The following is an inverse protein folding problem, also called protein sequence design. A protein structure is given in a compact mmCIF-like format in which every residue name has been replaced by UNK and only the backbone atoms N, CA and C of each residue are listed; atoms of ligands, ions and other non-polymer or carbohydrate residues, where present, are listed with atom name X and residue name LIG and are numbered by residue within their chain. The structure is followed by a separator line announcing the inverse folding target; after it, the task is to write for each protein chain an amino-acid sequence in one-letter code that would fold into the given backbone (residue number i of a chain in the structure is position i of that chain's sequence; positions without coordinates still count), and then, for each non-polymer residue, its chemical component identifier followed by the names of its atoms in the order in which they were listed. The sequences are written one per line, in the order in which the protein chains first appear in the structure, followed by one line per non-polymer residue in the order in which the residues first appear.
data_IF_223230023787
#
_entry.id   IF_223230023787
#
_cell.length_a   1.000
_cell.length_b   1.000
_cell.length_c   1.000
_cell.angle_alpha   90.00
_cell.angle_beta   90.00
_cell.angle_gamma   90.00
#
_symmetry.space_group_name_H-M   'P 1'
#
loop_
_entity.id
_entity.type
_entity.pdbx_description
1 polymer ?
#
# COMPACT_ATOMS: atom_id res chain seq x y z
N UNK A 1 -30.14 -29.12 -2.79
CA UNK A 1 -29.49 -28.02 -1.59
C UNK A 1 -28.74 -27.77 -1.94
N UNK A 2 -29.34 -26.27 -1.48
CA UNK A 2 -29.07 -24.58 -2.65
C UNK A 2 -27.46 -24.37 -1.52
N UNK A 3 -27.03 -24.32 -2.61
CA UNK A 3 -25.57 -23.89 -2.62
C UNK A 3 -25.40 -22.50 -2.23
N UNK A 4 -25.70 -21.93 -1.01
CA UNK A 4 -25.26 -20.70 -0.57
C UNK A 4 -24.25 -19.97 -1.34
N UNK A 5 -24.26 -18.87 -1.62
CA UNK A 5 -23.67 -18.04 -2.76
C UNK A 5 -21.76 -18.31 -1.34
N UNK A 6 -20.74 -18.55 -2.32
CA UNK A 6 -19.76 -18.42 -1.09
C UNK A 6 -19.47 -17.07 -1.23
N UNK A 7 -19.62 -16.60 0.01
CA UNK A 7 -19.60 -15.16 0.34
C UNK A 7 -17.89 -14.93 0.10
N UNK A 8 -17.66 -14.15 -1.13
CA UNK A 8 -16.28 -13.59 -2.02
C UNK A 8 -16.06 -12.36 -1.01
N UNK A 9 -16.10 -12.52 0.33
CA UNK A 9 -15.56 -11.21 1.35
C UNK A 9 -14.20 -10.59 1.10
N UNK A 10 -14.26 -9.66 0.17
CA UNK A 10 -12.82 -8.84 0.08
C UNK A 10 -12.15 -9.37 1.07
N UNK A 11 -10.47 -9.53 0.87
CA UNK A 11 -9.67 -9.67 1.52
C UNK A 11 -8.47 -8.46 1.28
N UNK A 12 -8.51 -7.64 2.76
CA UNK A 12 -7.12 -6.93 2.88
C UNK A 12 -5.83 -7.39 4.08
N UNK A 13 -4.69 -7.45 2.83
CA UNK A 13 -3.04 -8.10 3.48
C UNK A 13 -2.58 -7.14 3.84
N UNK A 14 -2.25 -6.55 4.84
CA UNK A 14 -0.88 -5.60 4.97
C UNK A 14 -0.08 -5.87 5.09
N UNK A 15 1.23 -5.56 4.32
CA UNK A 15 2.42 -6.24 4.77
C UNK A 15 3.69 -5.18 5.49
N UNK A 16 3.28 -5.46 6.13
CA UNK A 16 4.40 -4.91 7.24
C UNK A 16 6.24 -5.40 6.86
N UNK A 17 6.90 -5.27 6.30
CA UNK A 17 8.35 -5.08 6.00
C UNK A 17 8.89 -4.85 7.43
N UNK A 18 8.39 -4.13 8.33
CA UNK A 18 9.36 -3.94 9.29
C UNK A 18 8.03 -4.01 11.05
N UNK A 19 9.13 -4.55 11.83
CA UNK A 19 8.43 -4.69 13.13
C UNK A 19 8.91 -4.16 14.04
N UNK A 20 9.14 -3.31 15.34
CA UNK A 20 9.91 -2.85 16.17
C UNK A 20 8.97 -3.55 17.50
N UNK A 21 9.75 -5.09 17.51
CA UNK A 21 9.36 -6.09 18.72
C UNK A 21 8.00 -6.15 18.83
N UNK A 22 7.11 -6.58 17.33
CA UNK A 22 6.04 -6.22 17.99
C UNK A 22 4.97 -5.39 18.25
N UNK A 23 5.64 -4.31 18.45
CA UNK A 23 4.91 -3.23 19.38
C UNK A 23 4.88 -1.73 18.21
N UNK A 24 4.25 -1.03 18.65
CA UNK A 24 4.41 0.70 17.78
C UNK A 24 3.43 0.88 17.19
N UNK A 25 3.94 1.96 16.31
CA UNK A 25 2.61 2.81 15.37
C UNK A 25 2.45 2.04 14.28
N UNK A 26 2.89 1.21 14.07
CA UNK A 26 2.92 0.09 12.71
C UNK A 26 2.14 -0.95 13.09
N UNK A 27 2.04 -1.66 14.30
CA UNK A 27 1.20 -2.35 14.65
C UNK A 27 -0.46 -2.14 14.98
N UNK A 28 -0.18 -0.95 15.88
CA UNK A 28 -1.55 -0.54 15.91
C UNK A 28 -2.59 0.48 15.20
N UNK A 29 -1.90 0.36 14.09
CA UNK A 29 -2.30 1.33 12.51
C UNK A 29 -3.10 0.29 12.45
N UNK A 30 -2.04 -1.34 12.19
CA UNK A 30 -2.37 -2.34 11.46
C UNK A 30 -3.90 -2.80 11.93
N UNK A 31 -3.60 -2.90 13.16
CA UNK A 31 -4.65 -3.24 13.80
C UNK A 31 -6.37 -2.28 13.63
N UNK A 32 -5.49 -1.25 13.66
CA UNK A 32 -6.85 -0.53 13.05
C UNK A 32 -7.50 -0.52 11.68
N UNK A 33 -6.76 -0.97 10.97
CA UNK A 33 -7.10 -1.54 9.74
C UNK A 33 -8.05 -2.71 9.44
N UNK A 34 -7.88 -3.42 10.83
CA UNK A 34 -8.15 -4.84 10.24
C UNK A 34 -9.48 -4.35 10.95
N UNK A 35 -9.57 -3.19 12.24
CA UNK A 35 -11.28 -2.91 12.71
C UNK A 35 -11.83 -2.41 11.63
N UNK A 36 -11.28 -1.36 10.76
CA UNK A 36 -12.05 -1.00 9.97
C UNK A 36 -12.75 -1.93 8.76
N UNK A 37 -11.55 -2.88 8.09
CA UNK A 37 -12.08 -4.32 7.33
C UNK A 37 -13.39 -4.66 7.85
N UNK A 38 -13.11 -5.22 9.34
CA UNK A 38 -14.48 -6.31 9.92
C UNK A 38 -15.60 -5.37 9.99
N UNK A 39 -15.43 -4.06 9.89
CA UNK A 39 -16.40 -3.09 10.21
C UNK A 39 -17.49 -2.91 8.71
N UNK A 40 -16.22 -3.50 7.73
CA UNK A 40 -16.85 -3.29 6.47
C UNK A 40 -17.56 -5.15 5.87
N UNK A 41 -17.39 -5.78 6.67
CA UNK A 41 -17.73 -7.26 6.27
C UNK A 41 -16.63 -7.73 5.27
N UNK A 42 -15.37 -7.31 5.31
CA UNK A 42 -14.16 -7.56 4.69
C UNK A 42 -12.78 -8.74 6.09
N UNK A 43 -12.44 -9.12 5.56
CA UNK A 43 -11.81 -9.74 6.32
C UNK A 43 -10.17 -9.40 6.15
N UNK A 44 -9.33 -9.65 7.06
CA UNK A 44 -8.27 -8.60 7.56
C UNK A 44 -6.82 -9.76 7.90
N UNK A 45 -5.63 -10.02 6.79
CA UNK A 45 -5.12 -10.79 7.50
C UNK A 45 -3.67 -9.46 7.29
N UNK A 46 -2.63 -10.19 8.15
CA UNK A 46 -1.27 -9.69 7.63
C UNK A 46 0.10 -10.35 7.70
N UNK A 47 0.58 -10.08 6.71
CA UNK A 47 2.44 -10.81 6.89
C UNK A 47 3.82 -9.53 7.54
N UNK A 48 4.55 -9.93 7.98
CA UNK A 48 4.96 -9.86 8.83
C UNK A 48 5.98 -10.28 9.43
N UNK A 49 7.50 -9.42 9.72
CA UNK A 49 8.96 -10.56 9.90
C UNK A 49 9.06 -11.65 10.92
N UNK A 50 9.84 -12.56 10.57
CA UNK A 50 10.01 -13.70 11.36
C UNK A 50 10.58 -13.21 12.52
N UNK A 51 10.02 -13.06 14.16
CA UNK A 51 10.49 -12.78 15.81
C UNK A 51 9.68 -13.36 16.12
N UNK A 52 10.05 -13.61 17.74
CA UNK A 52 9.75 -13.54 18.84
C UNK A 52 8.62 -13.57 19.53
N UNK A 53 7.67 -12.33 18.62
CA UNK A 53 7.30 -11.93 19.07
C UNK A 53 5.48 -13.05 18.18
N UNK A 54 5.62 -13.95 17.83
CA UNK A 54 5.06 -15.11 16.82
C UNK A 54 3.65 -15.85 17.51
N UNK A 55 3.88 -15.58 18.79
CA UNK A 55 2.90 -16.16 19.69
C UNK A 55 1.84 -15.61 20.26
N UNK A 56 1.70 -13.77 20.09
CA UNK A 56 0.88 -12.81 20.77
C UNK A 56 0.32 -12.19 19.36
N UNK A 57 0.37 -12.55 18.11
CA UNK A 57 0.22 -12.15 17.16
C UNK A 57 -1.50 -11.95 16.91
N UNK A 58 -2.56 -11.19 16.56
CA UNK A 58 -4.30 -11.32 15.88
C UNK A 58 -4.05 -13.01 14.98
N UNK A 59 -5.16 -12.93 15.26
CA UNK A 59 -5.53 -14.08 14.01
C UNK A 59 -5.46 -13.75 12.70
N UNK A 60 -4.95 -14.31 12.09
CA UNK A 60 -4.63 -14.35 10.62
C UNK A 60 -3.55 -14.00 10.20
N UNK A 61 -2.56 -12.86 11.19
CA UNK A 61 -1.08 -12.43 11.34
C UNK A 61 -0.25 -13.88 11.21
N UNK A 62 0.63 -13.34 10.18
CA UNK A 62 1.30 -14.19 10.12
C UNK A 62 3.07 -14.07 9.88
N UNK A 63 3.96 -14.23 10.72
CA UNK A 63 5.16 -14.01 11.09
C UNK A 63 6.40 -14.49 9.53
N UNK A 64 6.33 -14.24 8.54
CA UNK A 64 6.45 -15.16 7.75
C UNK A 64 7.46 -14.47 6.30
N UNK A 65 7.61 -13.35 6.68
CA UNK A 65 8.90 -12.48 5.58
C UNK A 65 9.86 -12.64 6.09
N UNK A 66 10.69 -12.97 5.44
CA UNK A 66 12.52 -13.04 5.31
C UNK A 66 12.83 -11.30 4.61
N UNK A 67 14.42 -11.10 5.20
CA UNK A 67 14.78 -10.37 5.25
C UNK A 67 14.89 -9.09 5.79
N UNK A 68 15.02 -9.68 7.53
CA UNK A 68 14.73 -8.66 9.04
C UNK A 68 15.89 -7.17 9.19
N UNK A 69 16.68 -6.90 7.79
CA UNK A 69 17.22 -5.69 8.12
C UNK A 69 16.76 -5.30 6.70
N UNK A 70 16.27 -4.65 5.96
CA UNK A 70 16.07 -3.87 4.89
C UNK A 70 16.15 -2.02 5.51
N UNK A 71 16.64 -1.60 6.75
CA UNK A 71 16.35 -0.37 6.95
C UNK A 71 17.67 0.28 7.87
N UNK A 72 18.44 -0.61 7.26
CA UNK A 72 20.31 -0.07 7.62
C UNK A 72 20.51 1.32 6.80
N UNK A 73 19.54 2.00 7.23
CA UNK A 73 20.41 3.36 7.12
C UNK A 73 21.61 3.53 7.40
N UNK A 74 22.64 4.21 6.54
CA UNK A 74 23.86 4.41 7.68
C UNK A 74 24.85 3.10 7.16
N UNK A 75 24.94 2.19 6.83
CA UNK A 75 25.90 0.91 6.61
C UNK A 75 26.58 1.25 5.37
N UNK A 76 27.78 1.27 5.60
CA UNK A 76 28.83 1.13 4.70
C UNK A 76 27.96 0.57 3.57
N UNK A 77 29.03 0.99 2.12
CA UNK A 77 28.61 0.28 1.01
C UNK A 77 29.13 -1.07 0.45
N UNK A 78 29.72 -1.46 1.02
CA UNK A 78 30.18 -2.84 1.41
C UNK A 78 29.24 -3.77 1.98
N UNK A 79 27.88 -3.38 2.32
CA UNK A 79 26.75 -3.99 2.64
C UNK A 79 26.06 -4.31 1.28
N UNK A 80 26.35 -3.67 0.05
CA UNK A 80 25.26 -3.62 -0.73
C UNK A 80 24.63 -4.94 -0.89
N UNK A 81 25.87 -6.27 -1.08
CA UNK A 81 25.47 -7.58 -1.56
C UNK A 81 24.41 -8.12 -0.38
N UNK A 82 24.61 -8.10 1.11
CA UNK A 82 23.58 -8.03 1.83
C UNK A 82 22.41 -7.65 1.79
N UNK A 83 22.30 -6.55 1.40
CA UNK A 83 20.92 -5.81 1.30
C UNK A 83 20.22 -6.21 0.09
N UNK A 84 20.84 -6.81 -0.94
CA UNK A 84 20.47 -7.57 -2.10
C UNK A 84 20.01 -9.24 -1.97
N UNK A 85 20.85 -9.76 -1.16
CA UNK A 85 20.03 -10.72 -0.45
C UNK A 85 19.17 -10.69 0.61
N UNK A 86 18.99 -10.03 1.29
CA UNK A 86 17.70 -9.70 2.37
C UNK A 86 16.72 -8.99 1.08
N UNK A 87 16.73 -7.77 0.13
CA UNK A 87 15.59 -8.01 -0.91
C UNK A 87 15.19 -9.17 -1.80
N UNK A 88 16.10 -10.04 -1.92
CA UNK A 88 15.67 -11.31 -2.78
C UNK A 88 14.88 -12.35 -1.60
N UNK A 89 15.45 -12.81 -0.36
CA UNK A 89 14.71 -13.31 0.77
C UNK A 89 13.14 -12.46 1.00
N UNK A 90 13.44 -11.54 0.95
CA UNK A 90 11.67 -10.79 1.47
C UNK A 90 10.98 -10.95 -0.13
N UNK A 91 11.60 -10.55 -1.25
CA UNK A 91 10.26 -10.77 -2.38
C UNK A 91 9.93 -12.26 -2.31
N UNK A 92 11.16 -13.42 -2.32
CA UNK A 92 10.79 -14.61 -2.09
C UNK A 92 9.88 -15.21 -0.92
N UNK A 93 9.78 -15.06 0.39
CA UNK A 93 8.87 -15.29 1.03
C UNK A 93 7.98 -14.56 0.98
N UNK A 94 7.75 -13.42 0.45
CA UNK A 94 6.32 -12.14 0.09
C UNK A 94 5.55 -13.10 -0.82
N UNK A 95 6.24 -13.69 -1.94
CA UNK A 95 5.87 -14.63 -2.83
C UNK A 95 5.20 -15.59 -2.65
N UNK A 96 6.17 -16.78 -2.03
CA UNK A 96 5.16 -17.61 -1.27
C UNK A 96 3.91 -17.73 -0.52
N UNK A 97 3.88 -16.58 0.63
CA UNK A 97 2.94 -16.35 1.41
C UNK A 97 1.46 -15.67 0.46
N UNK A 98 2.24 -15.32 -0.56
CA UNK A 98 0.75 -14.80 -1.57
C UNK A 98 0.22 -15.93 -2.34
N UNK A 99 0.90 -17.06 -2.71
CA UNK A 99 0.88 -18.22 -3.34
C UNK A 99 -0.25 -18.91 -2.63
N UNK A 100 0.20 -19.31 -1.33
CA UNK A 100 -0.18 -20.34 -0.27
C UNK A 100 -1.57 -20.07 0.59
N UNK A 101 -1.60 -18.52 0.97
CA UNK A 101 -2.01 -18.11 1.96
C UNK A 101 -3.31 -17.28 1.60
N UNK A 102 -2.75 -16.41 0.87
CA UNK A 102 -3.74 -15.19 -0.03
C UNK A 102 -4.69 -15.36 -1.51
N UNK A 103 -4.01 -15.73 -2.24
CA UNK A 103 -4.43 -16.03 -3.74
C UNK A 103 -5.33 -17.57 -3.98
N UNK A 104 -4.78 -18.86 -3.38
CA UNK A 104 -6.21 -19.69 -3.10
C UNK A 104 -7.23 -19.28 -3.21
N UNK A 105 -7.75 -18.59 -2.38
CA UNK A 105 -9.37 -17.81 -1.93
C UNK A 105 -9.46 -17.08 -3.34
N UNK A 106 -10.95 -17.06 -3.83
CA UNK A 106 -11.84 -16.48 -4.48
C UNK A 106 -11.70 -15.44 -4.59
N UNK A 107 -11.61 -14.77 -3.52
CA UNK A 107 -11.68 -13.43 -3.06
C UNK A 107 -10.98 -11.87 -4.00
N UNK A 108 -11.76 -11.06 -4.38
CA UNK A 108 -10.81 -9.98 -4.02
C UNK A 108 -9.95 -9.64 -3.33
N UNK A 109 -8.69 -9.15 -3.29
CA UNK A 109 -7.44 -8.86 -2.44
C UNK A 109 -6.57 -7.71 -2.29
N UNK A 110 -6.70 -6.84 -1.32
CA UNK A 110 -6.58 -5.50 -1.12
C UNK A 110 -4.80 -5.76 -0.35
N UNK A 111 -3.45 -5.78 -1.01
CA UNK A 111 -2.37 -5.89 -0.60
C UNK A 111 -1.98 -4.13 -0.27
N UNK A 112 -2.41 -4.42 0.88
CA UNK A 112 -1.95 -3.05 1.70
C UNK A 112 -0.72 -2.70 2.19
N UNK A 113 0.63 -1.68 1.60
CA UNK A 113 1.80 -1.33 2.09
C UNK A 113 2.02 -0.48 2.74
N UNK A 114 1.90 -0.32 3.90
CA UNK A 114 2.67 0.54 4.72
C UNK A 114 4.31 0.56 4.70
N UNK A 115 4.82 2.19 5.43
CA UNK A 115 5.70 2.28 5.51
C UNK A 115 7.10 1.64 4.90
N UNK A 116 6.87 2.14 3.62
CA UNK A 116 8.40 1.30 3.04
C UNK A 116 9.26 2.20 2.74
N UNK A 117 9.97 2.25 3.67
CA UNK A 117 10.93 3.18 4.02
C UNK A 117 12.13 3.35 2.84
N UNK A 118 12.56 1.77 2.66
CA UNK A 118 13.71 2.09 1.38
C UNK A 118 13.53 1.60 0.16
N UNK A 119 13.53 1.84 -1.15
CA UNK A 119 13.88 1.65 -1.92
C UNK A 119 13.37 -0.19 -2.83
N UNK A 120 14.42 -0.73 -2.09
CA UNK A 120 14.48 -2.25 -2.30
C UNK A 120 13.84 -2.77 -1.82
N UNK A 121 12.90 -2.24 -0.27
CA UNK A 121 11.78 -2.98 -0.08
C UNK A 121 10.62 -3.31 -1.18
N UNK A 122 10.33 -1.60 -1.86
CA UNK A 122 9.54 -1.79 -2.78
C UNK A 122 9.70 -2.45 -4.23
N UNK A 123 11.23 -2.30 -4.49
CA UNK A 123 11.63 -3.17 -5.49
C UNK A 123 11.07 -5.01 -5.16
N UNK A 124 11.62 -5.65 -3.75
CA UNK A 124 11.28 -6.80 -3.18
C UNK A 124 9.70 -7.32 -3.66
N UNK A 125 8.95 -6.34 -3.35
CA UNK A 125 7.73 -6.31 -3.72
C UNK A 125 7.06 -6.32 -5.00
N UNK A 126 7.94 -5.76 -5.95
CA UNK A 126 7.56 -5.59 -7.49
C UNK A 126 7.42 -6.98 -7.82
N UNK A 127 9.11 -7.70 -6.94
CA UNK A 127 9.21 -8.73 -7.92
C UNK A 127 8.86 -9.75 -7.18
N UNK A 128 8.31 -9.95 -6.21
CA UNK A 128 7.28 -10.72 -5.74
C UNK A 128 5.88 -10.91 -6.68
N UNK A 129 5.52 -9.47 -6.75
CA UNK A 129 4.17 -9.54 -7.71
C UNK A 129 4.04 -10.52 -9.23
N UNK A 130 5.78 -10.12 -9.76
CA UNK A 130 5.96 -11.31 -10.80
C UNK A 130 6.20 -12.39 -10.59
N UNK A 131 5.90 -13.20 -9.69
CA UNK A 131 6.22 -14.55 -9.37
C UNK A 131 4.71 -14.90 -8.97
N UNK A 132 3.57 -13.88 -9.41
CA UNK A 132 2.21 -14.37 -8.44
C UNK A 132 1.04 -14.16 -9.55
N UNK A 133 0.20 -14.70 -9.43
CA UNK A 133 -1.27 -14.45 -10.24
C UNK A 133 -2.09 -12.68 -9.48
N UNK A 134 -2.20 -11.84 -10.51
CA UNK A 134 -2.56 -10.51 -10.35
C UNK A 134 -3.69 -9.97 -10.58
N UNK A 135 -4.47 -10.85 -11.56
CA UNK A 135 -5.88 -10.38 -11.49
C UNK A 135 -6.63 -10.35 -10.36
N UNK A 136 -6.58 -10.46 -9.53
CA UNK A 136 -7.75 -10.33 -8.12
C UNK A 136 -6.62 -9.77 -7.22
N UNK A 137 -5.52 -8.85 -7.93
CA UNK A 137 -4.77 -7.88 -6.67
C UNK A 137 -5.15 -6.47 -7.35
N UNK A 138 -5.23 -5.93 -6.05
CA UNK A 138 -5.07 -4.52 -6.03
C UNK A 138 -3.74 -4.28 -5.54
N UNK A 139 -2.52 -3.04 -5.20
CA UNK A 139 -2.28 -2.47 -3.96
C UNK A 139 -2.12 -1.03 -4.08
N UNK A 140 -2.60 -0.93 -2.67
CA UNK A 140 -2.39 0.44 -1.95
C UNK A 140 -1.24 0.89 -1.08
N UNK A 141 -0.45 1.29 -2.08
CA UNK A 141 0.46 1.72 -1.74
C UNK A 141 0.75 3.25 -0.56
N UNK A 142 0.55 3.41 1.07
CA UNK A 142 0.93 4.22 1.01
C UNK A 142 2.64 5.19 1.67
N UNK A 143 2.12 6.61 0.80
CA UNK A 143 3.75 7.09 1.44
C UNK A 143 3.36 7.96 2.69
N UNK A 144 3.89 7.79 4.00
CA UNK A 144 4.20 8.82 4.72
C UNK A 144 5.37 9.84 5.02
N UNK A 145 5.91 9.88 3.56
CA UNK A 145 7.10 11.15 3.87
C UNK A 145 7.40 11.29 2.50
N UNK A 146 7.99 12.65 2.34
CA UNK A 146 7.61 13.72 1.08
C UNK A 146 8.91 13.25 -0.09
N UNK A 147 9.07 13.01 -1.01
CA UNK A 147 9.96 12.42 -2.41
C UNK A 147 10.38 13.80 -2.76
N UNK A 148 11.69 14.12 -2.54
CA UNK A 148 11.93 15.07 -3.69
C UNK A 148 12.40 14.71 -5.12
N UNK A 149 11.45 15.51 -5.67
CA UNK A 149 11.12 14.89 -7.49
C UNK A 149 13.00 14.99 -8.19
N UNK A 150 13.77 15.31 -7.35
CA UNK A 150 15.19 15.68 -7.86
C UNK A 150 16.23 14.88 -6.94
N UNK A 151 15.33 13.70 -6.44
CA UNK A 151 16.66 12.85 -5.38
C UNK A 151 16.32 12.01 -6.15
N UNK A 152 17.39 11.07 -6.32
CA UNK A 152 18.00 9.84 -7.01
C UNK A 152 16.71 8.86 -6.29
N UNK A 153 16.79 8.73 -4.85
CA UNK A 153 15.66 8.00 -3.90
C UNK A 153 14.73 8.58 -4.62
N UNK A 154 13.53 9.68 -5.22
CA UNK A 154 12.39 10.12 -5.28
C UNK A 154 12.20 9.40 -6.92
N UNK A 155 13.50 9.54 -7.46
CA UNK A 155 13.01 8.86 -9.05
C UNK A 155 13.13 7.45 -8.73
N UNK A 156 13.84 6.68 -7.72
CA UNK A 156 13.96 4.77 -7.77
C UNK A 156 12.43 4.62 -7.20
N UNK A 157 11.88 5.42 -6.37
CA UNK A 157 10.58 5.40 -6.40
C UNK A 157 9.92 5.09 -7.13
N UNK A 158 9.81 6.18 -7.86
CA UNK A 158 8.82 6.60 -9.29
C UNK A 158 8.80 5.31 -10.88
N UNK A 159 10.45 5.14 -9.97
CA UNK A 159 10.87 3.54 -11.24
C UNK A 159 10.19 2.92 -10.52
N UNK A 160 10.49 2.03 -9.45
CA UNK A 160 10.03 1.01 -9.02
C UNK A 160 8.45 0.94 -9.13
N UNK A 161 7.51 2.16 -8.77
CA UNK A 161 5.99 1.78 -8.62
C UNK A 161 5.55 1.68 -10.27
N UNK A 162 6.31 2.56 -10.95
CA UNK A 162 5.69 2.08 -12.55
C UNK A 162 5.80 0.70 -13.17
N UNK A 163 7.08 -0.08 -12.11
CA UNK A 163 6.89 -1.41 -12.44
C UNK A 163 6.29 -2.13 -12.16
N UNK A 164 6.01 -1.80 -10.80
CA UNK A 164 4.44 -2.35 -9.81
C UNK A 164 3.15 -2.18 -11.24
N UNK A 165 3.46 -1.09 -11.25
CA UNK A 165 1.82 -0.72 -11.86
C UNK A 165 2.01 -1.41 -13.46
N UNK A 166 3.04 -1.80 -13.63
CA UNK A 166 3.09 -2.60 -15.57
C UNK A 166 2.50 -3.86 -15.29
N UNK A 167 2.77 -4.39 -13.94
CA UNK A 167 2.79 -5.80 -13.39
C UNK A 167 1.21 -6.06 -12.95
N UNK A 168 0.33 -5.12 -12.48
CA UNK A 168 -1.09 -5.36 -12.32
C UNK A 168 -1.84 -4.98 -13.45
N UNK A 169 -2.86 -5.41 -13.41
CA UNK A 169 -4.34 -4.97 -13.91
C UNK A 169 -4.41 -3.04 -14.37
N UNK A 170 -4.61 -2.55 -15.11
CA UNK A 170 -4.91 -1.30 -15.24
C UNK A 170 -5.74 -0.57 -13.76
N UNK A 171 -5.22 0.28 -12.71
CA UNK A 171 -5.98 0.98 -12.05
C UNK A 171 -6.10 -0.13 -10.60
N UNK A 172 -5.15 -0.92 -10.75
CA UNK A 172 -5.10 -1.77 -9.63
C UNK A 172 -4.05 -1.28 -8.46
N UNK A 173 -3.19 -0.32 -9.06
CA UNK A 173 -2.43 0.40 -8.18
C UNK A 173 -2.73 1.64 -7.63
N UNK A 174 -3.12 2.33 -5.99
CA UNK A 174 -3.15 3.30 -5.62
C UNK A 174 -2.55 3.36 -4.83
N UNK A 175 -2.29 5.21 -4.97
CA UNK A 175 -1.35 5.99 -4.48
C UNK A 175 -2.07 6.62 -3.31
N UNK A 176 -1.73 6.30 -1.88
CA UNK A 176 -2.17 6.86 -0.19
C UNK A 176 -1.40 7.68 -0.14
N UNK A 177 -1.97 8.74 0.40
CA UNK A 177 -1.41 9.58 1.50
C UNK A 177 -2.24 10.10 2.79
N UNK A 178 -1.68 10.53 3.85
CA UNK A 178 -2.02 10.69 5.24
C UNK A 178 -2.04 12.51 5.59
N UNK A 179 -1.42 13.06 4.51
CA UNK A 179 -1.50 14.05 4.72
C UNK A 179 -1.70 14.95 3.42
N UNK A 180 -2.32 16.11 2.93
CA UNK A 180 -3.13 16.49 2.34
C UNK A 180 -1.96 17.38 1.11
N UNK A 181 -0.76 17.85 1.93
CA UNK A 181 0.37 18.37 1.93
C UNK A 181 0.76 17.28 0.80
N UNK A 182 1.51 16.27 1.69
CA UNK A 182 2.26 15.06 1.13
C UNK A 182 2.06 14.39 -0.39
N UNK A 183 -0.07 14.32 -0.20
CA UNK A 183 -0.82 13.48 -1.69
C UNK A 183 -0.96 14.83 -2.71
N UNK A 184 -0.63 16.08 -3.06
CA UNK A 184 -0.19 16.94 -4.04
C UNK A 184 0.88 16.49 -4.50
N UNK A 185 1.96 16.88 -3.31
CA UNK A 185 3.60 16.58 -3.57
C UNK A 185 3.71 15.42 -4.40
N UNK A 186 3.38 14.09 -4.22
CA UNK A 186 3.34 12.74 -4.14
C UNK A 186 2.63 12.98 -5.89
N UNK A 187 1.24 13.57 -6.07
CA UNK A 187 0.47 13.59 -7.06
C UNK A 187 1.47 14.40 -8.48
N UNK A 188 2.16 14.90 -7.93
CA UNK A 188 2.87 16.33 -8.81
C UNK A 188 4.21 15.22 -9.36
N UNK A 189 4.98 14.30 -8.27
CA UNK A 189 5.79 13.59 -8.18
C UNK A 189 5.52 12.17 -9.65
N UNK A 190 4.30 11.83 -9.09
CA UNK A 190 4.00 10.27 -9.86
C UNK A 190 3.85 10.60 -10.92
N UNK A 191 3.29 11.79 -11.47
CA UNK A 191 2.21 13.08 -12.12
C UNK A 191 0.91 11.85 -12.05
N UNK A 192 0.06 11.54 -11.53
CA UNK A 192 -0.95 10.56 -11.14
C UNK A 192 -1.97 10.99 -9.63
N UNK A 193 -3.29 11.13 -10.12
CA UNK A 193 -3.95 10.94 -8.69
C UNK A 193 -3.21 10.17 -7.42
N UNK A 194 -3.24 10.70 -6.42
CA UNK A 194 -2.84 10.39 -4.79
C UNK A 194 -3.95 10.95 -3.93
N UNK A 195 -4.28 9.22 -3.29
CA UNK A 195 -5.62 9.79 -2.68
C UNK A 195 -5.28 9.89 -0.91
N UNK A 196 -6.16 11.02 -1.01
CA UNK A 196 -5.80 10.98 1.13
C UNK A 196 -6.45 10.15 1.81
N UNK A 197 -5.68 9.06 2.46
CA UNK A 197 -6.41 8.49 3.50
C UNK A 197 -5.98 8.63 4.98
N UNK A 198 -6.82 9.52 5.56
CA UNK A 198 -6.59 9.89 6.74
C UNK A 198 -7.06 8.30 7.81
N UNK A 199 -6.27 8.06 7.90
CA UNK A 199 -6.79 6.55 8.60
C UNK A 199 -6.79 6.76 10.47
N UNK A 200 -7.23 7.13 11.10
CA UNK A 200 -7.59 7.26 12.19
C UNK A 200 -6.60 6.22 13.23
N UNK A 201 -5.46 7.02 13.20
CA UNK A 201 -4.55 6.17 14.39
C UNK A 201 -5.26 5.99 16.09
N UNK A 202 -6.57 6.75 16.12
CA UNK A 202 -7.35 6.61 17.33
C UNK A 202 -8.44 6.10 17.26
N UNK A 203 -8.37 4.73 18.30
CA UNK A 203 -9.72 4.03 18.44
C UNK A 203 -11.34 5.36 18.91
N UNK A 204 -10.74 5.79 18.80
CA UNK A 204 -12.26 6.68 19.33
C UNK A 204 -12.56 7.74 18.12
N UNK A 205 -11.88 7.94 17.11
CA UNK A 205 -12.58 8.94 16.21
C UNK A 205 -13.48 8.01 15.04
N UNK A 206 -14.51 7.38 15.24
CA UNK A 206 -15.53 6.94 14.41
C UNK A 206 -16.05 7.58 13.00
N UNK A 207 -16.07 9.20 13.18
CA UNK A 207 -16.13 9.66 12.12
C UNK A 207 -15.08 9.73 11.24
N UNK A 208 -14.06 9.59 11.42
CA UNK A 208 -12.41 9.20 10.44
C UNK A 208 -13.01 7.87 10.26
N UNK A 209 -13.18 7.27 10.47
CA UNK A 209 -13.61 5.53 10.12
C UNK A 209 -14.52 5.72 9.24
N UNK A 210 -15.81 6.15 8.87
CA UNK A 210 -17.06 6.50 7.87
C UNK A 210 -16.26 7.38 6.74
N UNK A 211 -15.63 8.39 6.85
CA UNK A 211 -14.70 8.47 5.39
C UNK A 211 -13.78 8.19 5.19
N UNK A 212 -13.38 7.10 6.07
CA UNK A 212 -12.21 5.86 5.44
C UNK A 212 -13.30 5.21 4.77
N UNK A 213 -14.41 4.39 5.35
CA UNK A 213 -14.70 3.39 4.84
C UNK A 213 -16.27 3.99 3.51
N UNK A 214 -16.42 5.23 3.28
CA UNK A 214 -16.76 5.80 2.15
C UNK A 214 -16.04 5.86 0.81
N UNK A 215 -14.44 6.02 1.22
CA UNK A 215 -13.10 6.25 0.47
C UNK A 215 -13.47 4.61 -0.22
N UNK A 216 -12.82 3.78 0.49
CA UNK A 216 -12.78 2.32 0.13
C UNK A 216 -14.43 2.04 -0.61
N UNK A 217 -15.36 2.09 0.31
CA UNK A 217 -16.69 1.80 -0.21
C UNK A 217 -17.26 2.72 -2.00
N UNK A 218 -16.66 3.90 -2.08
CA UNK A 218 -16.48 4.34 -3.95
C UNK A 218 -15.36 3.75 -4.86
N UNK A 219 -14.51 3.31 -3.91
CA UNK A 219 -13.19 2.78 -4.75
C UNK A 219 -13.76 1.15 -5.41
N UNK A 220 -14.28 0.71 -4.29
CA UNK A 220 -15.05 -0.84 -4.47
C UNK A 220 -16.42 -0.24 -5.27
N UNK A 221 -16.70 -0.06 -5.09
CA UNK A 221 -18.19 0.10 -5.21
C UNK A 221 -17.99 0.41 -7.08
N UNK A 222 -16.95 1.02 -7.10
CA UNK A 222 -16.45 1.67 -8.43
C UNK A 222 -15.80 0.21 -9.37
N UNK A 223 -15.49 -0.83 -8.57
CA UNK A 223 -14.35 -2.13 -8.62
C UNK A 223 -15.66 -2.91 -9.39
N UNK A 224 -16.89 -3.33 -8.98
CA UNK A 224 -18.16 -4.04 -9.04
C UNK A 224 -18.67 -3.42 -10.53
N UNK A 225 -18.70 -2.03 -10.88
CA UNK A 225 -19.80 -1.52 -11.30
C UNK A 225 -18.48 -1.28 -13.07
N UNK A 226 -17.34 -2.11 -13.40
CA UNK A 226 -16.78 -2.30 -14.02
C UNK A 226 -16.39 -0.70 -14.84
N UNK A 227 -16.42 0.33 -13.84
CA UNK A 227 -17.11 2.13 -14.48
C UNK A 227 -14.65 2.48 -14.50
N UNK A 228 -14.64 2.80 -15.12
CA UNK A 228 -13.06 4.24 -15.08
C UNK A 228 -13.00 4.86 -13.80
N UNK A 229 -12.18 3.90 -13.00
CA UNK A 229 -11.79 4.70 -11.58
C UNK A 229 -11.97 6.53 -11.34
N UNK A 230 -11.09 7.23 -12.19
CA UNK A 230 -11.64 8.37 -12.35
C UNK A 230 -11.65 9.08 -13.66
N UNK A 231 -12.43 9.32 -14.26
CA UNK A 231 -12.34 10.42 -15.64
C UNK A 231 -12.36 11.57 -14.71
N UNK A 232 -10.75 11.87 -14.26
CA UNK A 232 -9.85 13.48 -14.42
C UNK A 232 -11.09 14.31 -15.42
N UNK A 233 -11.58 15.45 -15.52
CA UNK A 233 -11.46 15.87 -16.83
C UNK A 233 -10.60 16.01 -17.33
N UNK A 234 -10.10 15.55 -18.42
CA UNK A 234 -9.29 15.64 -19.60
C UNK A 234 -9.44 17.11 -20.39
N UNK A 235 -9.25 18.34 -19.32
CA UNK A 235 -8.56 19.40 -20.14
C UNK A 235 -7.61 18.78 -20.64
N UNK A 236 -7.59 18.83 -22.09
CA UNK A 236 -6.94 18.60 -22.99
C UNK A 236 -5.60 19.50 -22.87
N UNK A 237 -3.88 19.22 -22.48
CA UNK A 237 -3.30 19.84 -23.31
C UNK A 237 -3.05 20.22 -22.36
N UNK A 238 -2.37 20.70 -20.79
CA UNK A 238 -1.00 21.34 -20.46
C UNK A 238 -0.06 20.40 -19.87
N UNK A 239 1.24 20.78 -20.07
CA UNK A 239 2.24 20.02 -19.88
C UNK A 239 2.22 20.50 -18.04
N UNK A 240 3.18 19.54 -17.37
CA UNK A 240 3.42 19.44 -15.96
C UNK A 240 3.98 21.06 -15.77
N UNK A 241 4.16 21.73 -16.85
CA UNK A 241 4.49 23.23 -16.31
C UNK A 241 3.47 24.30 -15.92
N UNK A 242 2.54 23.75 -16.55
CA UNK A 242 1.38 24.89 -16.58
C UNK A 242 0.80 25.03 -15.13
N UNK A 243 1.39 24.12 -14.10
CA UNK A 243 0.54 24.52 -12.48
C UNK A 243 1.90 25.19 -11.74
N UNK A 244 2.69 25.79 -12.35
CA UNK A 244 2.97 26.97 -11.62
C UNK A 244 3.24 28.35 -11.47
N UNK A 245 2.21 28.69 -12.39
CA UNK A 245 1.86 30.16 -12.51
C UNK A 245 0.52 30.21 -12.21
N UNK A 246 -0.44 30.22 -11.18
CA UNK A 246 -1.68 30.29 -10.82
C UNK A 246 -1.40 31.59 -9.74
N UNK A 247 -1.26 32.82 -9.69
CA UNK A 247 -1.37 34.05 -8.41
C UNK A 247 -2.95 33.09 -7.34
N UNK A 248 -1.78 33.13 -6.59
CA UNK A 248 -3.22 33.18 -4.78
C UNK A 248 -3.90 34.78 -4.84
N UNK A 249 -4.90 34.58 -5.26
CA UNK A 249 -5.98 35.46 -4.95
C UNK A 249 -6.07 35.23 -3.44
N UNK A 250 -5.54 35.82 -2.46
CA UNK A 250 -6.12 35.70 -0.95
C UNK A 250 -7.33 36.70 -0.99
N UNK A 251 -8.59 36.17 -0.87
CA UNK A 251 -9.44 37.00 -0.13
C UNK A 251 -9.85 36.61 1.34
N UNK A 252 -9.54 37.73 1.86
CA UNK A 252 -9.53 37.97 3.22
C UNK A 252 -11.02 37.88 3.92
N UNK A 253 -11.46 37.77 4.48
CA UNK A 253 -12.54 37.65 5.30
C UNK A 253 -12.57 37.43 6.83
#
# INVERSE_FOLDING_TARGET
MDNAPVSSQPLIVSTMVDMYEGKGHIYDYNCSVGDAARLLGWSHRAALPTGDWKDRLPEGWNACLAGGDLKLYNRPVGEMHRRLVCGHQLSHSLSAYLKEQVLPQPSPTVLFLEYVTHPLQLLAFAMALRRVSVERLWVWLLFRYSLSPKSSRGQTYKLITRLIERTLPPGHLLLLSDSDLLSRSLAQHFCRPCILCQFPIWRRCRKNCRRWLSACRRLIGRWSAGGPVFRARRRAGRSCASWLNAPMTLRRS
#
